data_IF_365693781249
#
_entry.id   IF_365693781249
#
_cell.length_a   1.000
_cell.length_b   1.000
_cell.length_c   1.000
_cell.angle_alpha   90.00
_cell.angle_beta   90.00
_cell.angle_gamma   90.00
#
_symmetry.space_group_name_H-M   'P 1'
#
loop_
_entity.id
_entity.type
_entity.pdbx_description
1 polymer ?
#
# COMPACT_ATOMS: atom_id res chain seq x y z
N UNK A 1 -26.77 0.39 -2.27
CA UNK A 1 -26.08 1.35 -1.75
C UNK A 1 -25.66 2.35 -2.15
N UNK A 2 -25.57 3.43 -1.44
CA UNK A 2 -24.86 4.59 -1.97
C UNK A 2 -23.92 4.64 -1.47
N UNK A 3 -22.27 4.70 -1.33
CA UNK A 3 -21.05 4.78 -0.64
C UNK A 3 -20.67 5.54 -0.63
N UNK A 4 -19.91 6.31 -0.02
CA UNK A 4 -18.92 7.30 0.01
C UNK A 4 -17.37 7.45 0.66
N UNK A 5 -17.13 7.30 0.27
CA UNK A 5 -15.00 6.60 0.73
C UNK A 5 -14.43 7.79 0.73
N UNK A 6 -13.75 8.29 1.62
CA UNK A 6 -13.06 9.69 2.15
C UNK A 6 -11.39 8.84 1.99
N UNK A 7 -10.97 8.92 0.92
CA UNK A 7 -9.49 8.52 1.14
C UNK A 7 -8.32 9.28 0.26
N UNK A 8 -7.58 10.37 0.99
CA UNK A 8 -6.87 11.36 0.25
C UNK A 8 -6.16 10.79 -0.59
N UNK A 9 -5.55 9.50 -0.95
CA UNK A 9 -4.41 8.84 -1.55
C UNK A 9 -5.21 8.01 -2.35
N UNK A 10 -6.60 7.66 -2.52
CA UNK A 10 -7.32 7.04 -3.31
C UNK A 10 -6.34 6.91 -4.72
N UNK A 11 -6.39 6.41 -5.65
CA UNK A 11 -5.62 6.16 -7.10
C UNK A 11 -6.22 5.06 -7.80
N UNK A 12 -7.10 5.21 -9.16
CA UNK A 12 -6.80 4.13 -10.19
C UNK A 12 -5.72 3.70 -10.83
N UNK A 13 -5.86 2.95 -11.70
CA UNK A 13 -4.50 1.97 -11.38
C UNK A 13 -3.34 2.23 -12.49
N UNK A 14 -4.10 3.24 -13.11
CA UNK A 14 -3.51 4.31 -14.36
C UNK A 14 -1.98 4.82 -13.68
N UNK A 15 -1.26 4.98 -11.87
CA UNK A 15 -0.85 5.46 -11.52
C UNK A 15 -0.12 4.50 -10.55
N UNK A 16 1.14 5.20 -10.16
CA UNK A 16 1.74 3.77 -8.90
C UNK A 16 1.08 4.68 -7.55
N UNK A 17 -0.03 3.89 -7.02
CA UNK A 17 -0.68 4.04 -5.97
C UNK A 17 -1.40 3.18 -5.15
N UNK A 18 -1.92 2.69 -3.85
CA UNK A 18 -2.93 2.07 -3.39
C UNK A 18 -4.33 2.14 -3.92
N UNK A 19 -4.61 1.00 -5.01
CA UNK A 19 -5.41 0.83 -5.64
C UNK A 19 -6.95 0.49 -4.97
N UNK A 20 -6.97 -0.47 -3.84
CA UNK A 20 -8.06 -0.92 -2.72
C UNK A 20 -9.37 -0.53 -3.07
N UNK A 21 -9.56 1.31 -2.75
CA UNK A 21 -10.96 1.63 -2.80
C UNK A 21 -11.17 1.11 -4.12
N UNK A 22 -10.51 1.70 -5.16
CA UNK A 22 -10.89 1.66 -6.71
C UNK A 22 -11.27 0.41 -7.17
N UNK A 23 -10.37 -0.74 -6.59
CA UNK A 23 -10.79 -2.46 -7.02
C UNK A 23 -12.20 -2.69 -5.94
N UNK A 24 -12.46 -2.54 -4.66
CA UNK A 24 -13.76 -2.81 -4.15
C UNK A 24 -14.99 -2.21 -5.25
N UNK A 25 -14.55 -0.76 -5.42
CA UNK A 25 -15.32 0.16 -6.17
C UNK A 25 -15.92 -0.56 -7.34
N UNK A 26 -15.24 -0.62 -7.59
CA UNK A 26 -15.85 -1.93 -9.44
C UNK A 26 -16.40 -3.03 -8.71
N UNK A 27 -15.74 -3.70 -8.22
CA UNK A 27 -16.66 -5.22 -7.36
C UNK A 27 -17.99 -4.60 -7.31
N UNK A 28 -18.08 -3.71 -6.55
CA UNK A 28 -19.20 -3.08 -5.95
C UNK A 28 -20.33 -2.12 -6.99
N UNK A 29 -19.67 -1.91 -8.29
CA UNK A 29 -20.37 -1.13 -8.71
C UNK A 29 -21.24 -2.05 -9.90
N UNK A 30 -20.35 -3.40 -10.01
CA UNK A 30 -21.02 -4.34 -10.89
C UNK A 30 -22.10 -5.58 -9.89
N UNK A 31 -22.45 -5.50 -8.77
CA UNK A 31 -22.81 -5.65 -7.85
C UNK A 31 -24.01 -4.49 -7.33
N UNK A 32 -24.61 -3.58 -8.42
CA UNK A 32 -25.20 -2.31 -8.21
C UNK A 32 -25.53 -1.47 -7.36
N UNK A 33 -24.41 -1.23 -6.53
CA UNK A 33 -23.79 -0.29 -5.76
C UNK A 33 -23.73 1.06 -6.50
N UNK A 34 -23.92 2.12 -6.05
CA UNK A 34 -23.27 3.64 -6.25
C UNK A 34 -22.17 4.02 -5.55
N UNK A 35 -20.57 3.80 -5.80
CA UNK A 35 -19.68 4.18 -5.22
C UNK A 35 -18.73 5.44 -5.57
N UNK A 36 -18.79 6.61 -4.46
CA UNK A 36 -17.75 7.79 -4.77
C UNK A 36 -16.95 7.32 -3.92
N UNK A 37 -15.49 8.22 -4.63
CA UNK A 37 -14.42 8.13 -3.79
C UNK A 37 -14.03 9.31 -3.96
N UNK A 38 -13.73 10.37 -2.75
CA UNK A 38 -13.37 11.94 -2.96
C UNK A 38 -11.46 11.31 -2.40
N UNK A 39 -10.94 12.00 -3.54
CA UNK A 39 -9.36 12.10 -3.08
C UNK A 39 -8.89 13.43 -3.62
N UNK A 40 -7.57 13.12 -3.36
CA UNK A 40 -6.51 14.69 -4.00
C UNK A 40 -6.17 14.01 -5.16
N UNK A 41 -6.63 15.73 -5.85
CA UNK A 41 -5.49 15.81 -7.16
C UNK A 41 -4.15 15.79 -7.30
N UNK A 42 -3.51 16.12 -5.51
CA UNK A 42 -2.21 16.32 -5.89
C UNK A 42 -1.26 14.88 -5.76
N UNK A 43 -0.72 14.21 -6.26
CA UNK A 43 0.36 13.27 -6.34
C UNK A 43 0.92 13.29 -5.12
N UNK A 44 1.03 12.43 -4.14
CA UNK A 44 1.97 12.49 -3.31
C UNK A 44 3.14 11.41 -3.89
N UNK A 45 3.34 11.47 -5.06
CA UNK A 45 4.80 10.48 -5.18
C UNK A 45 5.67 11.50 -5.90
N UNK A 46 4.48 12.32 -7.12
CA UNK A 46 5.40 13.16 -7.84
C UNK A 46 5.82 14.47 -7.06
N UNK A 47 4.81 14.53 -5.95
CA UNK A 47 4.77 15.70 -5.80
C UNK A 47 4.35 17.30 -6.83
N UNK A 48 3.47 16.52 -7.57
CA UNK A 48 2.44 17.59 -8.80
C UNK A 48 1.14 17.09 -8.44
N UNK A 49 0.03 18.22 -9.23
CA UNK A 49 -0.97 18.61 -9.45
C UNK A 49 -1.18 17.98 -11.08
N UNK A 50 -1.83 16.48 -10.66
CA UNK A 50 -2.11 15.77 -11.68
C UNK A 50 -3.18 16.05 -12.60
N UNK A 51 -4.25 16.17 -11.45
CA UNK A 51 -6.01 15.95 -12.42
C UNK A 51 -6.60 17.36 -12.66
N UNK A 52 -6.30 18.32 -12.10
CA UNK A 52 -7.38 19.34 -12.34
C UNK A 52 -6.17 20.72 -12.79
N UNK A 53 -7.03 21.76 -13.62
CA UNK A 53 -6.25 22.46 -14.36
C UNK A 53 -6.00 23.97 -13.73
N UNK A 54 -5.26 24.80 -13.29
CA UNK A 54 -5.10 26.24 -12.89
C UNK A 54 -6.67 26.29 -11.59
N UNK A 55 -7.38 26.44 -12.85
CA UNK A 55 -8.59 27.16 -12.27
C UNK A 55 -9.97 26.28 -12.10
N UNK A 56 -9.47 25.13 -11.47
CA UNK A 56 -10.20 23.74 -11.18
C UNK A 56 -10.02 23.70 -9.77
N UNK A 57 -11.24 23.74 -8.47
CA UNK A 57 -10.94 23.45 -7.35
C UNK A 57 -11.15 21.67 -6.60
N UNK A 58 -11.93 21.16 -8.23
CA UNK A 58 -13.03 19.94 -8.14
C UNK A 58 -12.97 19.47 -9.50
N UNK A 59 -12.80 18.38 -9.45
CA UNK A 59 -13.58 17.36 -10.67
C UNK A 59 -14.11 16.13 -10.95
N UNK A 60 -14.89 16.27 -11.08
CA UNK A 60 -16.01 14.61 -10.84
C UNK A 60 -15.62 13.78 -12.44
N UNK A 61 -14.82 12.81 -12.10
CA UNK A 61 -14.30 11.48 -13.62
C UNK A 61 -14.97 10.30 -12.52
N UNK A 62 -15.26 9.38 -14.30
CA UNK A 62 -15.80 8.13 -13.98
C UNK A 62 -14.68 7.13 -14.06
N UNK A 63 -14.40 6.12 -13.92
CA UNK A 63 -13.57 5.53 -14.08
C UNK A 63 -13.87 3.89 -13.66
N UNK A 64 -14.57 2.86 -14.61
CA UNK A 64 -15.04 1.72 -14.84
C UNK A 64 -16.43 1.53 -13.53
N UNK A 65 -17.28 2.88 -13.84
CA UNK A 65 -18.28 2.94 -13.34
C UNK A 65 -18.30 3.77 -11.78
N UNK A 66 -16.77 3.69 -11.16
CA UNK A 66 -16.50 4.05 -10.08
C UNK A 66 -16.04 5.87 -10.13
N UNK A 67 -17.44 6.53 -9.33
CA UNK A 67 -17.08 8.17 -9.07
C UNK A 67 -15.97 8.67 -8.62
N UNK A 68 -14.82 9.40 -8.79
CA UNK A 68 -13.93 9.87 -8.63
C UNK A 68 -14.17 11.57 -8.56
N UNK A 69 -14.33 11.79 -7.02
CA UNK A 69 -14.13 13.38 -7.06
C UNK A 69 -12.66 13.87 -6.54
N UNK A 70 -12.15 14.40 -7.44
CA UNK A 70 -10.54 15.07 -7.59
C UNK A 70 -10.90 16.49 -6.75
N UNK A 71 -10.19 16.35 -5.40
CA UNK A 71 -9.88 17.78 -4.68
C UNK A 71 -9.00 18.08 -4.73
N UNK A 72 -9.10 19.30 -5.18
CA UNK A 72 -7.55 20.77 -5.14
C UNK A 72 -7.26 20.67 -3.57
N UNK A 73 -6.10 20.31 -2.94
CA UNK A 73 -5.38 20.44 -2.32
C UNK A 73 -3.69 21.57 -1.84
N UNK A 74 -3.38 21.88 -1.15
CA UNK A 74 -2.37 22.51 -0.94
C UNK A 74 -1.10 21.80 -1.32
N UNK A 75 -0.79 22.51 -2.62
CA UNK A 75 0.99 21.73 -2.78
C UNK A 75 1.77 21.78 -1.61
N UNK A 76 2.85 20.76 -1.34
CA UNK A 76 4.11 20.34 -0.62
C UNK A 76 5.04 19.70 -1.31
N UNK A 77 6.18 20.55 -1.49
CA UNK A 77 7.95 19.81 -1.54
C UNK A 77 8.35 18.94 -0.29
N UNK A 78 8.10 18.52 0.71
CA UNK A 78 8.54 17.99 2.01
C UNK A 78 8.06 17.64 3.03
N UNK A 79 8.03 16.53 3.86
CA UNK A 79 6.92 15.97 5.11
C UNK A 79 7.26 17.21 5.87
N UNK A 80 6.25 18.05 5.93
CA UNK A 80 6.94 19.47 6.95
C UNK A 80 5.23 19.60 7.07
N UNK A 81 5.00 20.93 7.61
CA UNK A 81 3.67 21.65 7.73
C UNK A 81 2.93 21.81 6.72
N UNK A 82 3.67 21.69 5.47
CA UNK A 82 2.83 21.81 3.70
C UNK A 82 2.06 20.29 3.77
N UNK A 83 2.59 19.60 4.37
CA UNK A 83 1.88 18.32 4.09
C UNK A 83 0.93 18.25 5.41
N UNK A 84 0.96 18.91 6.39
CA UNK A 84 -0.28 18.87 7.07
C UNK A 84 -1.39 20.05 6.55
N UNK A 85 -1.01 21.16 5.85
CA UNK A 85 -1.78 22.42 5.11
C UNK A 85 -2.26 21.13 3.77
N UNK A 86 -1.92 20.52 3.61
CA UNK A 86 -2.21 19.85 2.30
C UNK A 86 -3.58 18.67 3.09
N UNK A 87 -3.51 18.12 4.01
CA UNK A 87 -4.13 17.24 4.48
C UNK A 87 -5.73 17.86 5.19
N UNK A 88 -5.25 19.15 5.80
CA UNK A 88 -6.49 20.11 5.71
C UNK A 88 -7.49 20.39 5.02
N UNK A 89 -6.54 21.18 4.07
CA UNK A 89 -7.38 21.40 2.88
C UNK A 89 -8.07 20.62 1.83
N UNK A 90 -7.19 18.98 2.15
CA UNK A 90 -8.23 17.93 1.57
C UNK A 90 -9.56 18.21 2.60
N UNK A 91 -9.55 17.94 3.79
CA UNK A 91 -10.82 17.76 4.52
C UNK A 91 -11.19 18.77 4.69
N UNK A 92 -11.15 20.22 4.54
CA UNK A 92 -12.29 21.41 4.60
C UNK A 92 -12.81 21.34 2.99
N UNK A 93 -11.68 20.74 1.12
CA UNK A 93 -12.52 20.47 0.34
C UNK A 93 -13.69 19.50 -0.08
N UNK A 94 -13.44 18.61 0.97
CA UNK A 94 -14.12 17.02 0.57
C UNK A 94 -15.84 18.14 1.79
N UNK A 95 -15.46 18.38 2.99
CA UNK A 95 -16.90 19.34 3.47
C UNK A 95 -17.68 20.08 2.86
N UNK A 96 -16.69 20.84 1.86
CA UNK A 96 -17.22 21.95 0.90
C UNK A 96 -18.11 21.28 -0.53
N UNK A 97 -17.30 19.90 -0.81
CA UNK A 97 -17.86 19.63 -1.63
C UNK A 97 -18.80 18.70 -1.84
N UNK A 98 -19.09 17.77 -0.70
CA UNK A 98 -20.34 17.00 -0.40
C UNK A 98 -21.76 17.51 -0.64
N UNK A 99 -21.91 18.67 -0.62
CA UNK A 99 -23.37 19.27 -1.15
C UNK A 99 -23.65 19.44 -2.06
N UNK A 100 -22.58 19.20 -3.14
CA UNK A 100 -22.83 18.64 -4.62
C UNK A 100 -23.50 17.42 -5.01
N UNK A 101 -23.12 16.52 -4.27
CA UNK A 101 -23.51 15.35 -4.42
C UNK A 101 -25.32 14.89 -3.06
N UNK A 102 -26.14 13.97 -3.96
CA UNK A 102 -27.10 12.91 -3.49
C UNK A 102 -26.64 12.49 -2.10
N UNK A 103 -27.56 12.75 -1.16
CA UNK A 103 -27.05 11.93 0.29
C UNK A 103 -27.04 10.50 0.21
N UNK A 104 -25.52 9.66 1.03
CA UNK A 104 -24.88 8.92 0.47
C UNK A 104 -25.48 7.64 1.52
N UNK A 105 -25.73 6.14 1.95
CA UNK A 105 -26.47 5.16 2.42
C UNK A 105 -25.50 5.18 3.90
N UNK A 106 -24.05 5.55 3.43
CA UNK A 106 -23.01 5.28 4.46
C UNK A 106 -21.66 5.92 3.97
N UNK A 107 -20.96 6.69 5.01
CA UNK A 107 -19.71 8.06 4.74
C UNK A 107 -18.59 6.96 5.37
N UNK A 108 -17.80 6.64 4.77
CA UNK A 108 -15.97 5.47 5.19
C UNK A 108 -14.59 7.21 5.05
N UNK A 109 -14.16 7.45 6.12
CA UNK A 109 -13.32 8.05 5.94
C UNK A 109 -12.23 7.18 6.64
N UNK A 110 -11.46 6.70 5.71
CA UNK A 110 -10.11 5.85 5.28
C UNK A 110 -8.88 7.00 5.83
N UNK A 111 -8.00 6.34 7.14
CA UNK A 111 -7.12 7.03 7.57
C UNK A 111 -5.75 6.14 6.63
N UNK A 112 -5.14 7.39 6.14
CA UNK A 112 -3.43 7.42 6.55
C UNK A 112 -3.57 9.05 7.36
N UNK A 113 -4.48 9.73 7.76
CA UNK A 113 -4.23 10.51 8.56
C UNK A 113 -6.14 11.22 9.08
N UNK A 114 -5.81 11.51 10.04
CA UNK A 114 -7.33 11.81 11.00
C UNK A 114 -8.07 12.92 10.35
N UNK A 115 -7.54 13.94 9.62
CA UNK A 115 -8.04 15.01 8.93
C UNK A 115 -9.07 14.69 7.90
N UNK A 116 -8.84 13.16 7.25
CA UNK A 116 -10.13 12.56 6.30
C UNK A 116 -10.98 11.80 7.26
N UNK A 117 -10.68 11.69 7.88
CA UNK A 117 -11.68 10.45 9.21
C UNK A 117 -12.62 11.64 10.00
N UNK A 118 -11.95 12.76 10.02
CA UNK A 118 -13.08 13.92 10.94
C UNK A 118 -14.01 14.57 9.59
N UNK A 119 -13.44 14.87 8.92
CA UNK A 119 -14.36 15.15 7.49
C UNK A 119 -15.34 14.31 7.24
N UNK A 120 -14.86 12.76 7.43
CA UNK A 120 -16.06 11.91 7.21
C UNK A 120 -16.85 12.02 8.75
N UNK A 121 -16.98 11.92 9.51
CA UNK A 121 -17.51 12.38 10.99
C UNK A 121 -18.45 13.13 10.72
N UNK A 122 -18.03 14.34 10.20
CA UNK A 122 -18.15 15.45 10.10
C UNK A 122 -19.37 15.41 9.15
N UNK A 123 -19.28 14.85 7.72
CA UNK A 123 -19.91 14.72 7.07
C UNK A 123 -21.59 13.67 6.84
N UNK A 124 -21.02 12.80 7.80
CA UNK A 124 -22.03 11.58 8.05
C UNK A 124 -23.00 12.28 9.35
N UNK A 125 -22.70 13.39 9.95
CA UNK A 125 -23.42 14.31 11.13
C UNK A 125 -24.42 14.79 9.97
N UNK A 126 -23.69 15.79 9.26
CA UNK A 126 -24.26 16.58 8.44
C UNK A 126 -25.92 16.00 7.62
N UNK A 127 -25.37 14.95 7.09
CA UNK A 127 -25.88 13.91 6.19
C UNK A 127 -26.87 12.70 7.21
N UNK A 128 -26.92 12.50 8.02
CA UNK A 128 -27.49 11.75 9.06
C UNK A 128 -27.37 10.62 8.62
N UNK A 129 -25.78 10.05 8.12
CA UNK A 129 -25.66 8.20 7.61
C UNK A 129 -24.96 7.90 8.71
N UNK A 130 -25.15 6.60 8.82
CA UNK A 130 -23.22 6.04 9.51
C UNK A 130 -22.08 6.64 9.04
N UNK A 131 -21.02 6.26 10.19
CA UNK A 131 -20.22 6.69 9.89
C UNK A 131 -18.99 5.56 10.13
N UNK A 132 -18.31 5.13 9.08
CA UNK A 132 -17.47 3.50 9.19
C UNK A 132 -15.74 4.36 9.50
N UNK A 133 -15.21 4.27 10.14
CA UNK A 133 -13.63 4.62 10.36
C UNK A 133 -12.78 3.01 9.70
N UNK A 134 -12.32 3.67 8.80
CA UNK A 134 -11.04 2.63 7.84
C UNK A 134 -9.86 2.91 8.57
N UNK A 135 -9.51 1.72 9.35
CA UNK A 135 -8.28 1.81 9.88
C UNK A 135 -7.13 1.18 9.07
N UNK A 136 -6.29 1.97 8.03
CA UNK A 136 -5.11 1.82 7.42
C UNK A 136 -3.79 1.62 7.98
N UNK A 137 -3.60 2.95 8.76
CA UNK A 137 -2.37 2.41 9.55
C UNK A 137 -2.93 2.89 10.89
N UNK A 138 -1.82 2.70 12.33
CA UNK A 138 -2.42 3.38 13.65
C UNK A 138 -1.68 4.94 13.89
N UNK A 139 -2.58 6.05 13.06
CA UNK A 139 -1.96 6.82 13.89
C UNK A 139 -3.12 7.87 14.94
N UNK A 140 -2.47 7.90 15.90
CA UNK A 140 -0.95 8.64 15.80
C UNK A 140 0.58 7.81 16.44
N UNK A 141 0.12 6.57 16.89
CA UNK A 141 1.51 5.41 17.33
C UNK A 141 2.26 5.09 15.85
N UNK A 142 2.12 5.14 14.82
CA UNK A 142 3.30 4.52 13.53
C UNK A 142 3.78 6.18 13.37
N UNK A 143 3.47 7.29 13.69
CA UNK A 143 4.45 8.42 14.07
C UNK A 143 5.52 8.47 14.99
N UNK A 144 4.59 8.12 15.86
CA UNK A 144 5.55 8.03 17.14
C UNK A 144 6.43 7.11 17.14
N UNK A 145 6.63 6.02 16.56
CA UNK A 145 6.97 4.87 16.57
C UNK A 145 8.16 4.74 15.78
N UNK A 146 7.48 5.88 14.52
CA UNK A 146 8.60 6.31 13.14
C UNK A 146 9.52 7.95 13.78
N UNK A 147 9.53 7.85 14.97
CA UNK A 147 10.02 9.07 15.86
C UNK A 147 9.74 10.64 14.96
N UNK A 148 8.69 10.73 14.18
CA UNK A 148 8.10 11.29 13.34
C UNK A 148 7.79 12.56 14.75
N UNK A 149 6.67 12.23 16.05
CA UNK A 149 6.32 12.79 17.08
C UNK A 149 6.66 12.30 18.22
N UNK A 150 6.77 12.89 19.02
CA UNK A 150 7.36 12.62 20.37
C UNK A 150 6.20 12.31 21.40
N UNK A 151 6.34 11.59 21.90
CA UNK A 151 5.02 10.77 23.06
C UNK A 151 4.34 11.73 23.73
N UNK A 152 5.25 12.30 24.59
CA UNK A 152 4.45 13.66 25.47
C UNK A 152 3.95 14.93 24.72
N UNK A 153 4.35 15.08 23.33
CA UNK A 153 4.05 16.50 22.89
C UNK A 153 2.97 16.79 23.27
N UNK A 154 1.92 17.75 23.01
CA UNK A 154 1.17 18.45 23.00
C UNK A 154 -0.17 17.78 21.60
N UNK A 155 0.72 17.79 20.32
CA UNK A 155 0.07 17.34 19.68
C UNK A 155 0.18 15.98 19.42
N UNK A 156 0.72 14.79 20.04
CA UNK A 156 0.31 13.66 20.46
C UNK A 156 -1.07 13.73 20.85
N UNK A 157 -0.58 14.35 21.58
CA UNK A 157 -1.70 14.08 22.97
C UNK A 157 -3.74 14.50 22.57
N UNK A 158 -3.15 15.64 21.64
CA UNK A 158 -4.11 15.86 21.02
C UNK A 158 -4.80 15.16 19.55
N UNK A 159 -3.94 14.46 19.19
CA UNK A 159 -3.95 13.39 18.50
C UNK A 159 -4.60 12.16 18.57
N UNK A 160 -3.99 11.71 19.41
CA UNK A 160 -4.53 10.63 20.36
C UNK A 160 -5.84 10.73 20.86
N UNK A 161 -6.25 12.01 21.50
CA UNK A 161 -7.83 12.81 21.92
C UNK A 161 -8.81 12.11 20.49
N UNK A 162 -8.69 12.69 19.33
CA UNK A 162 -8.89 13.12 18.22
C UNK A 162 -9.06 11.47 17.64
N UNK A 163 -8.11 10.71 17.90
CA UNK A 163 -8.12 8.96 17.67
C UNK A 163 -9.54 8.39 18.18
N UNK A 164 -9.20 8.72 19.60
CA UNK A 164 -10.16 7.71 20.30
C UNK A 164 -11.55 8.04 20.09
N UNK A 165 -11.57 9.79 20.19
CA UNK A 165 -12.84 10.43 19.63
C UNK A 165 -13.72 9.94 18.14
N UNK A 166 -12.56 9.63 17.51
CA UNK A 166 -13.15 8.94 15.94
C UNK A 166 -13.77 7.91 16.46
N UNK A 167 -12.63 6.93 16.50
CA UNK A 167 -13.35 5.06 16.85
C UNK A 167 -14.79 5.15 18.18
N UNK A 168 -14.58 6.13 18.56
CA UNK A 168 -15.96 6.03 19.35
C UNK A 168 -17.10 6.66 18.84
N UNK A 169 -16.73 7.48 17.77
CA UNK A 169 -18.59 7.79 17.50
C UNK A 169 -19.12 7.04 16.21
N UNK A 170 -17.51 6.40 15.67
CA UNK A 170 -17.80 5.46 14.44
C UNK A 170 -18.78 3.99 14.48
N UNK A 171 -19.72 4.01 14.00
CA UNK A 171 -20.77 2.36 13.65
C UNK A 171 -19.97 1.43 13.76
N UNK A 172 -18.92 1.26 13.12
CA UNK A 172 -17.65 0.17 12.83
C UNK A 172 -16.52 0.97 12.34
N UNK A 173 -15.53 0.10 13.13
CA UNK A 173 -14.33 0.40 12.37
C UNK A 173 -13.73 -1.15 11.64
N UNK A 174 -13.42 -0.65 10.86
CA UNK A 174 -12.64 -1.77 9.82
C UNK A 174 -11.18 -1.35 10.12
N UNK A 175 -10.32 -2.78 10.27
CA UNK A 175 -8.50 -2.60 10.23
C UNK A 175 -8.54 -3.24 9.34
N UNK A 176 -7.16 -2.70 8.49
CA UNK A 176 -6.57 -3.17 8.37
C UNK A 176 -5.09 -4.36 8.52
N UNK A 177 -5.12 -4.09 9.31
CA UNK A 177 -4.22 -4.87 10.57
C UNK A 177 -5.12 -6.04 11.37
N UNK A 178 -3.98 -7.61 11.26
CA UNK A 178 -4.73 -8.49 11.54
C UNK A 178 -4.87 -8.36 13.43
N UNK A 179 -3.97 -7.42 14.10
CA UNK A 179 -3.84 -7.68 15.39
C UNK A 179 -4.43 -6.38 16.04
N UNK A 180 -4.80 -5.03 15.22
CA UNK A 180 -5.32 -4.02 15.81
C UNK A 180 -6.25 -3.50 16.78
N UNK A 181 -7.38 -5.09 16.87
CA UNK A 181 -7.81 -5.28 17.80
C UNK A 181 -7.61 -5.16 19.46
N UNK A 182 -6.35 -5.58 19.54
CA UNK A 182 -5.68 -5.60 20.81
C UNK A 182 -5.57 -3.68 21.05
N UNK A 183 -5.16 -3.32 20.25
CA UNK A 183 -4.87 -1.60 20.57
C UNK A 183 -5.74 -0.93 20.49
N UNK A 184 -7.02 -1.27 19.86
CA UNK A 184 -8.17 -0.43 19.33
C UNK A 184 -9.28 -0.38 20.79
N UNK A 185 -9.26 -1.68 21.65
CA UNK A 185 -9.66 -2.35 22.57
C UNK A 185 -9.30 -1.51 23.61
N UNK A 186 -7.89 -1.52 23.61
CA UNK A 186 -7.03 -0.75 24.81
C UNK A 186 -7.33 0.64 24.83
N UNK A 187 -8.06 1.65 23.76
CA UNK A 187 -8.46 2.55 23.93
C UNK A 187 -9.63 2.42 24.47
N UNK A 188 -10.23 1.54 24.61
CA UNK A 188 -11.46 1.51 25.62
C UNK A 188 -12.93 1.40 24.54
N UNK A 189 -12.80 0.62 23.23
CA UNK A 189 -13.31 0.59 22.25
C UNK A 189 -14.19 -1.28 22.30
N UNK A 190 -15.46 -1.07 21.50
CA UNK A 190 -15.76 -2.50 21.97
C UNK A 190 -15.48 -3.63 20.71
N UNK A 191 -15.00 -4.40 21.12
CA UNK A 191 -14.91 -5.28 19.99
C UNK A 191 -15.50 -5.34 18.70
N UNK A 192 -17.04 -6.00 19.54
CA UNK A 192 -18.23 -5.57 18.48
C UNK A 192 -18.10 -4.82 17.12
N UNK A 193 -17.69 -3.31 17.36
CA UNK A 193 -17.59 -2.44 16.21
C UNK A 193 -16.21 -3.06 15.52
N UNK A 194 -15.57 -3.77 15.29
CA UNK A 194 -14.15 -4.25 14.55
C UNK A 194 -14.62 -5.27 14.21
N UNK A 195 -13.51 -5.03 12.86
CA UNK A 195 -13.82 -5.71 11.49
C UNK A 195 -12.55 -5.77 10.81
N UNK A 196 -11.69 -7.08 10.68
CA UNK A 196 -10.36 -7.07 9.72
C UNK A 196 -11.06 -7.54 8.58
N UNK A 197 -10.72 -6.52 7.92
CA UNK A 197 -10.41 -6.42 6.05
C UNK A 197 -9.13 -6.08 5.34
N UNK A 198 -8.13 -7.34 5.48
CA UNK A 198 -6.97 -6.91 4.69
C UNK A 198 -7.11 -6.25 3.35
N UNK A 199 -6.11 -5.91 3.06
CA UNK A 199 -5.90 -5.69 1.59
C UNK A 199 -5.65 -6.59 0.94
N UNK A 200 -6.28 -6.85 -0.38
CA UNK A 200 -5.99 -8.05 -1.01
C UNK A 200 -5.37 -7.90 -2.56
N UNK A 201 -5.62 -8.77 -3.11
CA UNK A 201 -5.11 -9.26 -4.98
C UNK A 201 -6.20 -8.61 -5.48
N UNK A 202 -6.02 -7.49 -6.78
CA UNK A 202 -6.81 -7.35 -7.75
C UNK A 202 -6.30 -8.13 -8.78
N UNK A 203 -7.25 -8.37 -9.23
CA UNK A 203 -7.35 -9.60 -11.00
C UNK A 203 -6.90 -8.29 -12.13
N UNK A 204 -5.48 -8.21 -12.12
CA UNK A 204 -4.65 -7.48 -12.86
C UNK A 204 -4.11 -8.65 -13.65
N UNK A 205 -4.94 -9.28 -14.65
CA UNK A 205 -4.12 -10.31 -15.71
C UNK A 205 -3.45 -9.17 -17.06
N UNK A 206 -2.93 -9.84 -18.02
CA UNK A 206 -2.13 -9.05 -19.21
C UNK A 206 -1.16 -8.89 -19.57
N UNK A 207 -0.52 -8.76 -20.40
CA UNK A 207 0.30 -8.55 -21.34
C UNK A 207 0.02 -6.51 -20.53
N UNK A 208 1.36 -6.08 -20.95
CA UNK A 208 1.76 -4.70 -20.42
C UNK A 208 1.18 -3.90 -22.00
N UNK A 209 0.48 -3.26 -21.69
CA UNK A 209 -0.41 -2.34 -22.54
C UNK A 209 0.88 -1.42 -23.64
N UNK A 210 0.50 -1.33 -24.96
CA UNK A 210 1.58 -0.82 -25.63
C UNK A 210 1.99 0.74 -25.15
N UNK A 211 0.71 1.26 -24.46
CA UNK A 211 1.11 2.37 -24.18
C UNK A 211 1.92 2.61 -23.21
N UNK A 212 2.47 1.63 -22.33
CA UNK A 212 3.55 1.72 -21.41
C UNK A 212 5.56 1.17 -21.77
N UNK A 213 5.66 1.43 -22.61
CA UNK A 213 6.97 0.70 -23.39
C UNK A 213 8.03 0.81 -22.53
N UNK A 214 8.11 1.71 -21.54
CA UNK A 214 9.47 1.62 -20.43
C UNK A 214 9.17 0.61 -20.00
N UNK A 215 8.00 0.28 -19.22
CA UNK A 215 7.72 -1.28 -18.60
C UNK A 215 7.97 -2.54 -19.56
N UNK A 216 7.59 -2.12 -20.61
CA UNK A 216 8.03 -3.30 -21.65
C UNK A 216 9.67 -3.66 -21.53
N UNK A 217 10.45 -2.53 -21.68
CA UNK A 217 12.04 -1.92 -21.48
C UNK A 217 12.60 -3.19 -20.42
N UNK A 218 11.58 -2.66 -18.98
CA UNK A 218 12.24 -2.95 -18.12
C UNK A 218 11.99 -4.96 -18.07
N UNK A 219 11.06 -5.22 -18.59
CA UNK A 219 10.10 -6.17 -18.50
C UNK A 219 11.58 -7.10 -19.74
N UNK A 220 11.34 -6.84 -20.62
CA UNK A 220 12.73 -7.50 -21.69
C UNK A 220 14.23 -7.35 -21.14
N UNK A 221 14.38 -6.02 -20.29
CA UNK A 221 15.63 -6.82 -19.76
C UNK A 221 15.97 -7.36 -18.52
N UNK A 222 14.99 -7.71 -17.57
CA UNK A 222 14.96 -9.03 -16.62
C UNK A 222 14.83 -10.03 -17.49
N UNK A 223 14.03 -10.43 -18.48
CA UNK A 223 14.09 -11.65 -18.84
C UNK A 223 15.46 -11.84 -20.06
N UNK A 224 16.32 -10.78 -20.19
CA UNK A 224 17.68 -10.97 -20.69
C UNK A 224 18.47 -11.30 -19.96
N UNK A 225 18.22 -10.98 -19.00
CA UNK A 225 19.34 -11.18 -17.58
C UNK A 225 19.03 -12.90 -17.03
N UNK A 226 18.09 -13.30 -17.24
CA UNK A 226 17.42 -14.68 -17.14
C UNK A 226 18.30 -15.44 -17.98
N UNK A 227 17.67 -14.94 -19.38
CA UNK A 227 18.06 -16.03 -20.28
C UNK A 227 20.11 -16.37 -20.85
N UNK A 228 20.40 -14.93 -20.26
CA UNK A 228 22.12 -14.91 -19.62
C UNK A 228 22.10 -15.63 -18.36
N UNK A 229 21.04 -16.71 -17.75
CA UNK A 229 21.66 -17.59 -16.37
C UNK A 229 21.01 -17.07 -15.36
N UNK A 230 21.40 -15.40 -15.46
CA UNK A 230 21.15 -15.21 -13.86
C UNK A 230 19.47 -15.61 -12.99
N UNK A 231 19.66 -15.38 -12.20
CA UNK A 231 18.13 -14.95 -11.12
C UNK A 231 17.87 -13.57 -10.71
N UNK A 232 16.86 -13.58 -11.00
CA UNK A 232 16.31 -12.22 -10.95
C UNK A 232 15.50 -12.09 -9.74
N UNK A 233 16.43 -11.46 -8.91
CA UNK A 233 15.55 -10.96 -7.52
C UNK A 233 15.21 -9.19 -7.47
N UNK A 234 13.68 -9.10 -7.49
CA UNK A 234 13.04 -7.70 -7.72
C UNK A 234 12.43 -7.02 -5.87
N UNK A 235 12.88 -5.84 -5.99
CA UNK A 235 11.52 -4.93 -5.33
C UNK A 235 11.10 -4.19 -6.14
N UNK A 236 9.63 -4.01 -5.73
CA UNK A 236 8.64 -3.29 -6.73
C UNK A 236 8.32 -2.29 -5.44
N UNK A 237 8.44 -0.92 -5.50
CA UNK A 237 7.59 -0.17 -4.27
C UNK A 237 8.02 0.97 -4.18
N UNK A 238 7.40 1.35 -3.35
CA UNK A 238 8.16 3.17 -3.10
C UNK A 238 8.97 3.11 -1.85
N UNK A 239 10.27 4.14 -2.33
CA UNK A 239 11.84 4.06 -1.46
C UNK A 239 11.76 5.30 -0.54
N UNK A 240 11.11 4.86 0.03
CA UNK A 240 10.62 5.67 1.64
C UNK A 240 11.15 4.91 2.55
N UNK A 241 11.98 5.28 3.78
CA UNK A 241 12.44 4.57 5.20
C UNK A 241 12.27 3.71 5.41
N UNK A 242 10.93 3.75 5.89
CA UNK A 242 9.75 2.36 6.17
C UNK A 242 10.45 1.01 5.40
N UNK A 243 10.56 1.59 4.52
CA UNK A 243 11.07 -0.16 2.84
C UNK A 243 12.36 -0.75 2.95
N UNK A 244 13.43 0.09 4.06
CA UNK A 244 14.63 -0.34 4.17
C UNK A 244 15.26 -0.78 2.77
N UNK A 245 15.17 0.11 1.75
CA UNK A 245 15.57 -0.66 0.55
C UNK A 245 17.33 -0.99 0.00
N UNK A 246 17.80 0.15 1.18
CA UNK A 246 19.30 0.08 1.53
C UNK A 246 20.41 -1.19 1.76
N UNK A 247 19.01 -1.81 2.73
CA UNK A 247 18.75 -3.24 3.23
C UNK A 247 19.34 -4.38 1.92
N UNK A 248 18.20 -3.77 0.85
CA UNK A 248 18.65 -4.74 -0.38
C UNK A 248 19.57 -4.75 -1.26
N UNK A 249 20.23 -3.24 -1.72
CA UNK A 249 21.50 -3.09 -1.91
C UNK A 249 22.69 -4.02 -1.40
N UNK A 250 22.60 -3.59 0.11
CA UNK A 250 23.65 -3.86 1.15
C UNK A 250 23.53 -5.68 0.87
N UNK A 251 22.77 -6.07 0.95
CA UNK A 251 22.71 -7.90 0.37
C UNK A 251 23.06 -7.93 -1.20
N UNK A 252 23.12 -7.45 -1.81
CA UNK A 252 24.22 -7.29 -3.17
C UNK A 252 25.67 -7.09 -2.93
N UNK A 253 26.32 -6.53 -2.19
CA UNK A 253 27.65 -6.48 -1.87
C UNK A 253 27.80 -7.82 -1.37
N UNK A 254 27.19 -8.54 -0.14
CA UNK A 254 27.34 -9.68 0.90
C UNK A 254 27.44 -10.79 -0.51
N UNK A 255 26.83 -10.72 -1.23
CA UNK A 255 26.00 -11.94 -2.19
C UNK A 255 28.23 -11.92 -2.60
N UNK A 256 28.19 -10.26 -3.79
CA UNK A 256 29.63 -9.86 -4.43
C UNK A 256 31.00 -10.49 -3.63
N UNK A 257 30.71 -10.12 -2.31
CA UNK A 257 31.78 -10.46 -1.11
C UNK A 257 32.01 -12.22 -0.87
N UNK A 258 31.10 -12.70 -1.41
CA UNK A 258 30.52 -14.52 -1.44
C UNK A 258 31.10 -14.75 -3.04
N UNK A 259 31.55 -13.97 -4.02
CA UNK A 259 31.47 -14.40 -5.25
C UNK A 259 30.34 -15.43 -6.22
N UNK A 260 29.17 -14.63 -5.32
CA UNK A 260 27.78 -15.42 -6.18
C UNK A 260 27.15 -14.23 -7.22
N UNK A 261 27.84 -14.41 -8.22
CA UNK A 261 27.75 -13.25 -9.10
C UNK A 261 26.61 -13.40 -10.16
N UNK A 262 25.69 -14.52 -10.36
CA UNK A 262 24.64 -15.33 -10.80
C UNK A 262 23.58 -14.58 -10.34
N UNK A 263 23.30 -13.97 -9.67
CA UNK A 263 22.19 -13.12 -8.84
C UNK A 263 22.40 -11.57 -9.35
N UNK A 264 21.16 -11.42 -9.78
CA UNK A 264 20.84 -9.98 -10.35
C UNK A 264 19.59 -8.98 -9.10
N UNK A 265 19.84 -7.98 -9.39
CA UNK A 265 19.09 -7.06 -8.64
C UNK A 265 17.99 -6.26 -9.43
N UNK A 266 16.82 -5.99 -9.45
CA UNK A 266 16.36 -5.26 -9.69
C UNK A 266 15.02 -4.41 -8.76
N UNK A 267 15.47 -3.29 -9.00
CA UNK A 267 14.62 -1.55 -7.77
C UNK A 267 13.74 -0.98 -8.27
N UNK A 268 12.95 -1.51 -8.47
CA UNK A 268 11.46 -0.64 -9.23
C UNK A 268 10.34 0.56 -8.18
N UNK A 269 11.00 1.74 -8.27
CA UNK A 269 9.68 2.48 -7.99
C UNK A 269 10.72 4.36 -7.99
N UNK A 270 9.88 4.90 -6.75
CA UNK A 270 10.30 6.30 -6.57
C UNK A 270 10.11 6.76 -4.97
N UNK A 271 11.15 7.64 -4.52
CA UNK A 271 10.85 8.00 -3.21
C UNK A 271 11.85 8.34 -3.02
N UNK A 272 11.82 9.70 -1.56
CA UNK A 272 12.96 10.43 -0.99
C UNK A 272 14.24 9.45 -0.86
N UNK A 273 14.41 8.39 -0.56
CA UNK A 273 15.59 7.34 -0.09
C UNK A 273 16.23 6.78 -1.61
N UNK A 274 15.77 7.16 -2.92
CA UNK A 274 16.22 5.84 -4.13
C UNK A 274 17.63 6.73 -4.73
N UNK A 275 17.48 8.02 -4.76
CA UNK A 275 19.32 8.42 -4.57
C UNK A 275 19.95 7.98 -4.11
N UNK A 276 19.88 7.96 -2.41
CA UNK A 276 20.76 7.59 -1.57
C UNK A 276 21.07 6.18 -1.77
N UNK A 277 20.00 5.19 -2.36
CA UNK A 277 20.03 3.58 -2.52
C UNK A 277 21.45 3.55 -3.83
N UNK A 278 21.03 4.65 -4.71
CA UNK A 278 21.49 4.51 -6.04
C UNK A 278 23.28 5.04 -5.73
N UNK A 279 23.25 6.00 -5.06
CA UNK A 279 24.46 6.46 -4.13
C UNK A 279 25.34 5.38 -3.94
N UNK A 280 24.71 4.64 -3.14
CA UNK A 280 25.03 3.32 -1.92
C UNK A 280 25.71 2.29 -3.29
N UNK A 281 25.03 1.47 -4.34
CA UNK A 281 25.07 1.12 -5.19
C UNK A 281 26.18 1.18 -5.97
N UNK A 282 26.23 2.51 -6.49
CA UNK A 282 27.92 2.92 -7.22
C UNK A 282 28.79 2.69 -6.44
N UNK A 283 29.12 3.40 -4.54
CA UNK A 283 29.78 3.40 -4.42
C UNK A 283 30.46 1.61 -3.65
N UNK A 284 29.70 1.18 -4.12
CA UNK A 284 29.86 -0.32 -3.78
C UNK A 284 30.22 -1.17 -4.92
N UNK A 285 30.51 -0.28 -5.70
CA UNK A 285 30.61 -0.91 -7.47
C UNK A 285 29.66 -2.08 -7.77
N UNK A 286 28.33 -2.01 -7.70
CA UNK A 286 27.54 -3.48 -7.88
C UNK A 286 27.13 -3.26 -9.63
N UNK A 287 27.39 -3.85 -10.05
CA UNK A 287 26.96 -3.81 -11.73
C UNK A 287 26.08 -4.57 -11.94
N UNK A 288 25.36 -5.41 -10.77
CA UNK A 288 24.22 -6.40 -11.07
C UNK A 288 23.11 -5.77 -10.04
N UNK A 289 23.09 -4.66 -10.07
CA UNK A 289 22.18 -4.12 -9.38
C UNK A 289 21.10 -2.67 -10.36
N UNK A 290 20.22 -2.76 -10.55
CA UNK A 290 19.34 -2.30 -11.66
C UNK A 290 18.38 -1.10 -11.36
N UNK A 291 18.71 0.39 -10.91
CA UNK A 291 17.21 0.84 -10.43
C UNK A 291 16.66 1.26 -11.49
N UNK A 292 15.04 1.44 -11.20
CA UNK A 292 13.80 1.48 -12.33
C UNK A 292 13.30 2.88 -12.07
N UNK A 293 12.46 3.71 -12.91
CA UNK A 293 11.25 4.69 -12.28
C UNK A 293 9.78 3.31 -11.77
N UNK A 294 9.30 4.35 -10.99
CA UNK A 294 8.24 3.60 -11.15
C UNK A 294 6.97 3.47 -12.19
N UNK A 295 6.56 2.46 -12.10
CA UNK A 295 5.46 1.74 -13.08
C UNK A 295 4.11 1.56 -12.91
N UNK A 296 3.65 2.05 -13.29
CA UNK A 296 1.96 2.03 -13.24
C UNK A 296 1.48 0.70 -12.92
N UNK A 297 0.19 0.49 -11.94
CA UNK A 297 0.08 -0.14 -10.63
C UNK A 297 -0.44 -1.57 -11.87
N UNK A 298 -1.23 -1.19 -12.82
CA UNK A 298 -1.92 -2.06 -13.61
C UNK A 298 -0.76 -3.05 -14.37
N UNK A 299 0.44 -2.40 -14.55
CA UNK A 299 1.79 -3.16 -15.37
C UNK A 299 2.48 -4.26 -14.31
N UNK A 300 2.33 -4.05 -12.73
CA UNK A 300 3.20 -4.69 -11.54
C UNK A 300 3.48 -6.25 -11.79
N UNK A 301 1.80 -6.68 -12.26
CA UNK A 301 1.54 -8.45 -12.19
C UNK A 301 2.93 -8.80 -13.65
N UNK A 302 3.33 -7.86 -14.46
CA UNK A 302 4.33 -7.96 -15.50
C UNK A 302 5.77 -8.29 -15.23
N UNK A 303 5.59 -7.00 -14.82
CA UNK A 303 6.92 -6.66 -14.11
C UNK A 303 7.34 -8.18 -12.64
N UNK A 304 7.04 -8.40 -11.88
CA UNK A 304 7.17 -9.05 -10.70
C UNK A 304 7.25 -10.55 -11.27
N UNK A 305 5.84 -11.11 -12.64
CA UNK A 305 5.98 -12.35 -12.91
C UNK A 305 7.10 -12.78 -14.36
N UNK A 306 8.29 -11.36 -14.74
CA UNK A 306 9.64 -11.48 -15.14
C UNK A 306 10.49 -11.76 -13.78
N UNK A 307 10.30 -11.92 -12.78
CA UNK A 307 11.60 -11.93 -11.58
C UNK A 307 11.34 -13.47 -11.53
N UNK A 308 12.69 -14.17 -10.49
CA UNK A 308 12.73 -14.77 -10.57
C UNK A 308 11.94 -15.36 -9.00
N UNK A 309 12.80 -13.87 -8.26
CA UNK A 309 12.74 -14.11 -6.64
C UNK A 309 11.78 -12.51 -6.49
N UNK A 310 10.93 -12.29 -5.40
CA UNK A 310 10.55 -10.69 -4.89
C UNK A 310 11.46 -11.06 -3.42
N UNK A 311 11.63 -9.16 -3.61
CA UNK A 311 12.15 -8.93 -2.27
C UNK A 311 10.88 -8.03 -1.00
N UNK A 312 10.92 -8.16 0.08
CA UNK A 312 10.23 -7.59 0.46
C UNK A 312 10.67 -7.11 2.22
N UNK A 313 11.24 -5.72 2.12
CA UNK A 313 11.96 -5.40 3.56
C UNK A 313 10.97 -4.25 4.16
N UNK A 314 11.19 -4.31 5.62
CA UNK A 314 10.82 -3.12 6.26
C UNK A 314 11.45 -2.98 7.67
N UNK A 315 11.47 -1.45 7.68
CA UNK A 315 12.26 -1.00 9.48
C UNK A 315 11.60 -1.81 10.17
N UNK A 316 12.01 -1.81 11.54
CA UNK A 316 11.76 -3.16 12.08
C UNK A 316 11.21 -1.52 13.80
N UNK A 317 10.22 -1.52 13.47
CA UNK A 317 9.59 -0.57 14.23
C UNK A 317 8.14 -0.87 15.26
N UNK A 318 8.05 -0.82 16.41
CA UNK A 318 6.72 -1.47 17.24
C UNK A 318 5.55 -2.01 16.62
N UNK A 319 5.15 -0.88 16.15
CA UNK A 319 3.94 -0.82 15.54
C UNK A 319 3.23 -1.89 15.11
N UNK A 320 4.79 -2.22 14.02
CA UNK A 320 4.14 -3.43 13.32
C UNK A 320 4.05 -4.80 14.07
N UNK A 321 3.89 -4.63 15.26
CA UNK A 321 3.36 -5.96 16.38
C UNK A 321 1.59 -6.53 15.74
N UNK A 322 1.09 -5.26 15.27
CA UNK A 322 -0.38 -5.44 15.22
C UNK A 322 -0.64 -5.68 13.44
N UNK A 323 0.81 -6.19 13.12
CA UNK A 323 0.47 -6.71 11.78
C UNK A 323 1.14 -5.70 10.44
N UNK A 324 0.62 -6.07 9.29
CA UNK A 324 1.15 -5.36 8.05
C UNK A 324 -0.07 -5.05 7.24
N UNK A 325 -0.50 -3.77 6.86
CA UNK A 325 -1.11 -3.14 5.84
C UNK A 325 -0.96 -2.94 4.32
N UNK A 326 0.70 -3.71 4.17
CA UNK A 326 1.54 -3.48 2.64
C UNK A 326 0.80 -3.56 1.56
N UNK A 327 0.37 -2.99 1.02
CA UNK A 327 -0.51 -3.91 -0.72
C UNK A 327 0.67 -4.80 -1.38
N UNK A 328 2.01 -4.35 -1.34
CA UNK A 328 2.80 -5.17 -2.19
C UNK A 328 3.16 -6.90 -1.67
N UNK A 329 2.87 -7.03 -0.62
CA UNK A 329 3.11 -8.65 0.00
C UNK A 329 2.26 -9.17 -1.16
N UNK A 330 0.81 -8.65 -0.95
CA UNK A 330 -0.27 -9.58 -1.79
C UNK A 330 0.35 -9.31 -3.36
N UNK A 331 0.56 -8.81 -3.96
CA UNK A 331 0.99 -8.21 -4.83
C UNK A 331 2.17 -9.63 -5.44
N UNK A 332 2.71 -9.85 -4.41
CA UNK A 332 4.29 -10.77 -4.48
C UNK A 332 4.12 -11.70 -4.85
N UNK A 333 3.09 -12.05 -3.79
CA UNK A 333 2.57 -13.74 -3.55
C UNK A 333 1.40 -13.70 -5.00
N UNK A 334 1.08 -12.49 -5.20
CA UNK A 334 -0.23 -12.77 -6.65
C UNK A 334 0.54 -13.22 -7.62
N UNK A 335 1.78 -13.04 -8.05
CA UNK A 335 2.78 -13.50 -9.14
C UNK A 335 2.93 -14.14 -9.30
N UNK A 336 3.14 -15.56 -8.33
CA UNK A 336 3.74 -16.81 -8.03
C UNK A 336 4.69 -16.70 -8.14
N UNK A 337 5.87 -15.90 -7.53
CA UNK A 337 7.00 -15.84 -7.23
C UNK A 337 7.27 -15.97 -5.87
N UNK A 338 8.67 -16.58 -5.16
CA UNK A 338 9.14 -16.66 -4.22
C UNK A 338 9.35 -15.67 -3.63
N UNK A 339 8.89 -15.08 -2.14
CA UNK A 339 9.07 -14.32 -1.23
C UNK A 339 10.31 -13.90 -0.60
N UNK A 340 10.86 -13.34 -0.53
CA UNK A 340 12.02 -12.75 0.41
C UNK A 340 11.56 -12.15 1.13
N UNK A 341 10.99 -12.52 2.35
CA UNK A 341 10.49 -11.15 3.62
C UNK A 341 11.36 -11.19 4.80
N UNK A 342 11.99 -9.90 4.57
CA UNK A 342 12.89 -9.26 6.21
C UNK A 342 11.97 -8.31 6.50
N UNK A 343 11.31 -8.75 7.52
CA UNK A 343 10.23 -7.82 8.52
C UNK A 343 10.58 -8.76 9.68
N UNK A 344 10.11 -8.18 10.66
CA UNK A 344 10.09 -8.40 12.56
C UNK A 344 8.33 -9.26 12.47
N UNK A 345 7.94 -8.92 11.43
CA UNK A 345 6.08 -9.90 12.03
C UNK A 345 6.29 -11.38 11.70
N UNK A 346 6.02 -12.03 12.99
CA UNK A 346 5.91 -13.05 12.59
C UNK A 346 4.73 -13.79 11.69
N UNK A 347 3.60 -13.50 11.55
CA UNK A 347 2.50 -13.72 11.13
C UNK A 347 1.89 -12.71 9.84
N UNK A 348 2.47 -13.18 8.85
CA UNK A 348 2.85 -12.51 7.66
C UNK A 348 2.43 -13.55 6.39
N UNK A 349 1.83 -13.04 5.56
CA UNK A 349 0.88 -13.65 4.44
C UNK A 349 1.90 -14.79 3.73
N UNK A 350 3.20 -13.83 3.61
CA UNK A 350 4.52 -14.97 3.22
C UNK A 350 4.40 -16.51 4.14
N UNK A 351 4.39 -15.98 5.48
CA UNK A 351 5.01 -17.34 6.07
C UNK A 351 3.64 -17.83 6.46
N UNK A 352 2.41 -17.65 6.27
CA UNK A 352 1.30 -18.28 6.31
C UNK A 352 0.74 -19.12 5.26
N UNK A 353 1.34 -19.23 4.11
CA UNK A 353 1.16 -19.11 3.00
C UNK A 353 2.39 -20.13 2.27
N UNK A 354 3.54 -20.48 3.27
CA UNK A 354 4.75 -21.05 2.93
C UNK A 354 5.47 -20.43 1.28
N UNK A 355 4.88 -19.43 1.00
CA UNK A 355 5.09 -18.66 -0.40
C UNK A 355 6.20 -18.02 -0.37
N UNK A 356 7.23 -18.34 0.58
CA UNK A 356 8.76 -17.47 0.41
C UNK A 356 9.34 -17.86 1.86
N UNK A 357 11.06 -17.45 1.97
CA UNK A 357 11.41 -17.10 3.02
C UNK A 357 11.04 -16.12 4.08
N UNK A 358 11.02 -16.49 5.11
CA UNK A 358 11.31 -15.18 6.02
C UNK A 358 12.56 -15.11 6.91
N UNK A 359 12.74 -13.53 6.89
CA UNK A 359 14.39 -13.36 7.70
C UNK A 359 14.32 -12.51 8.38
N UNK A 360 15.53 -12.26 9.79
CA UNK A 360 15.27 -11.12 10.20
C UNK A 360 15.39 -10.27 9.60
N UNK A 361 14.57 -8.35 10.03
CA UNK A 361 14.60 -7.49 9.28
C UNK A 361 16.29 -7.13 9.70
N UNK A 362 16.30 -6.02 8.32
CA UNK A 362 17.34 -4.89 8.39
C UNK A 362 19.17 -6.10 9.06
N UNK A 363 19.08 -7.18 7.77
CA UNK A 363 19.78 -7.75 7.76
C UNK A 363 19.82 -8.40 6.38
N UNK A 364 21.32 -7.71 5.57
CA UNK A 364 22.00 -8.18 4.42
C UNK A 364 21.81 -9.29 4.37
N UNK A 365 22.71 -10.17 5.25
CA UNK A 365 23.23 -11.18 5.60
C UNK A 365 22.36 -12.17 4.88
N UNK A 366 21.30 -12.02 5.96
CA UNK A 366 19.97 -12.70 6.04
C UNK A 366 19.34 -13.10 4.40
N UNK A 367 19.34 -11.54 3.84
CA UNK A 367 18.18 -11.95 2.63
C UNK A 367 19.41 -12.83 1.39
N UNK A 368 20.69 -12.45 1.68
CA UNK A 368 21.69 -12.81 1.15
C UNK A 368 21.40 -14.33 0.88
N UNK A 369 22.11 -15.24 2.22
CA UNK A 369 21.54 -16.10 2.72
C UNK A 369 20.38 -16.82 1.92
N UNK A 370 19.06 -16.55 2.01
CA UNK A 370 18.09 -16.67 1.64
C UNK A 370 17.90 -16.86 -0.12
N UNK A 371 18.92 -15.47 -0.28
CA UNK A 371 18.59 -15.50 -2.23
C UNK A 371 19.62 -16.97 -2.80
N UNK A 372 20.40 -17.41 -1.96
CA UNK A 372 21.55 -18.20 -2.33
C UNK A 372 21.03 -19.72 -2.12
N UNK A 373 20.10 -19.50 -0.76
CA UNK A 373 18.97 -20.51 -0.63
C UNK A 373 17.88 -21.58 -2.02
N UNK A 374 17.14 -19.99 -2.40
CA UNK A 374 16.42 -19.89 -3.67
C UNK A 374 17.07 -20.33 -4.77
N UNK A 375 18.14 -20.17 -4.90
CA UNK A 375 18.82 -20.16 -6.18
C UNK A 375 19.30 -21.62 -6.27
N UNK A 376 19.74 -22.31 -4.97
CA UNK A 376 19.73 -23.94 -4.93
C UNK A 376 18.73 -24.68 -4.95
N UNK A 377 17.46 -24.34 -4.79
CA UNK A 377 16.46 -24.90 -5.46
C UNK A 377 16.15 -25.06 -6.96
N UNK A 378 16.60 -24.31 -7.68
CA UNK A 378 16.50 -24.28 -9.06
C UNK A 378 15.64 -23.61 -9.57
N UNK A 379 15.27 -23.46 -11.02
CA UNK A 379 13.68 -22.86 -11.08
C UNK A 379 12.39 -23.52 -10.78
N UNK A 380 12.60 -25.54 -10.88
CA UNK A 380 11.39 -26.09 -10.21
C UNK A 380 10.67 -25.74 -8.75
N UNK A 381 12.28 -25.83 -7.88
CA UNK A 381 11.74 -25.23 -6.39
C UNK A 381 11.13 -24.06 -5.92
N UNK A 382 11.62 -22.88 -6.80
CA UNK A 382 11.34 -21.54 -6.48
C UNK A 382 9.87 -22.01 -7.40
N UNK A 383 9.36 -22.22 -8.16
CA UNK A 383 8.19 -22.39 -8.94
C UNK A 383 7.05 -22.28 -7.80
N UNK A 384 7.43 -23.86 -7.41
CA UNK A 384 6.61 -24.76 -6.28
C UNK A 384 5.98 -23.78 -5.27
N UNK A 385 7.37 -23.17 -4.47
CA UNK A 385 7.15 -22.18 -3.66
C UNK A 385 6.01 -21.24 -3.80
N UNK A 386 6.39 -20.68 -5.49
CA UNK A 386 5.58 -19.11 -5.63
C UNK A 386 4.28 -19.60 -6.00
N UNK A 387 3.65 -20.80 -6.54
CA UNK A 387 2.60 -21.84 -6.67
C UNK A 387 1.88 -21.41 -5.21
N UNK A 388 2.31 -21.93 -3.86
CA UNK A 388 1.66 -22.17 -2.77
C UNK A 388 1.11 -20.75 -2.09
N UNK A 389 2.15 -19.72 -2.64
CA UNK A 389 1.79 -18.67 -2.36
C UNK A 389 0.60 -18.14 -2.89
N UNK A 390 0.45 -17.85 -3.66
CA UNK A 390 -0.20 -17.19 -4.94
C UNK A 390 -1.76 -18.17 -4.92
N UNK A 391 -1.58 -19.71 -4.48
CA UNK A 391 -2.94 -19.96 -4.60
C UNK A 391 -3.72 -19.44 -3.05
N UNK A 392 -2.74 -19.57 -2.05
CA UNK A 392 -3.23 -18.72 -0.77
C UNK A 392 -3.62 -17.44 -0.54
N UNK A 393 -2.89 -17.01 -1.73
CA UNK A 393 -3.17 -14.94 -1.30
C UNK A 393 -4.52 -14.86 -2.50
N UNK A 394 -4.92 -15.89 -3.22
CA UNK A 394 -6.08 -15.80 -3.62
C UNK A 394 -7.38 -16.34 -3.21
N UNK A 395 -7.12 -17.29 -2.81
CA UNK A 395 -8.15 -17.82 -1.97
C UNK A 395 -8.81 -17.10 -0.60
N UNK A 396 -7.29 -16.36 0.07
CA UNK A 396 -7.85 -15.47 1.87
C UNK A 396 -7.66 -14.27 1.22
N UNK A 397 -7.39 -13.40 -0.12
CA UNK A 397 -7.02 -12.54 -0.14
C UNK A 397 -7.77 -11.56 -1.29
N UNK A 398 -8.79 -12.09 -1.96
CA UNK A 398 -9.44 -11.79 -3.51
C UNK A 398 -9.72 -10.93 -2.84
N UNK A 399 -9.66 -9.90 -3.97
CA UNK A 399 -10.60 -8.56 -4.24
C UNK A 399 -11.87 -8.71 -4.29
N UNK A 400 -12.45 -9.93 -4.70
CA UNK A 400 -14.17 -10.16 -4.62
C UNK A 400 -14.64 -10.36 -3.36
N UNK A 401 -14.13 -11.69 -2.27
CA UNK A 401 -14.50 -11.97 -1.29
C UNK A 401 -14.17 -10.91 -0.28
N UNK A 402 -12.81 -9.90 -0.66
CA UNK A 402 -12.93 -8.99 0.58
C UNK A 402 -13.73 -7.68 0.12
N UNK A 403 -14.32 -7.40 -1.38
CA UNK A 403 -15.41 -6.73 -1.65
C UNK A 403 -16.48 -7.06 -0.93
N UNK A 404 -16.98 -8.48 -0.69
CA UNK A 404 -18.09 -8.76 -0.51
C UNK A 404 -17.94 -8.78 1.38
N UNK A 405 -16.84 -8.92 1.97
CA UNK A 405 -17.14 -8.49 3.39
C UNK A 405 -17.36 -7.30 3.74
N UNK A 406 -16.47 -6.57 2.66
CA UNK A 406 -16.69 -4.81 3.19
C UNK A 406 -18.01 -4.08 2.94
N UNK A 407 -18.65 -4.82 2.16
CA UNK A 407 -20.30 -4.43 1.99
C UNK A 407 -21.19 -5.09 2.82
N UNK A 408 -21.05 -6.10 3.75
CA UNK A 408 -21.68 -6.87 4.40
C UNK A 408 -21.39 -5.97 5.74
N UNK A 409 -19.89 -5.39 6.13
CA UNK A 409 -19.64 -4.81 7.14
C UNK A 409 -20.34 -2.99 6.84
N UNK A 410 -20.39 -2.70 6.08
CA UNK A 410 -21.22 -1.64 5.69
C UNK A 410 -22.56 -1.36 5.54
N UNK A 411 -23.47 -2.99 5.51
CA UNK A 411 -25.02 -3.18 5.79
C UNK A 411 -25.36 -3.07 7.52
N UNK A 412 -24.13 -3.82 7.98
CA UNK A 412 -24.32 -3.63 9.46
C UNK A 412 -24.09 -2.15 10.17
N UNK A 413 -23.45 -1.21 9.62
CA UNK A 413 -22.89 -0.04 9.68
C UNK A 413 -24.35 0.42 10.06
N UNK A 414 -25.32 0.31 8.42
CA UNK A 414 -26.34 0.78 8.11
C UNK A 414 -27.47 0.73 8.96
N UNK A 415 -27.93 -0.49 9.73
CA UNK A 415 -28.77 -0.70 10.13
C UNK A 415 -29.02 -0.35 11.95
#
# INVERSE_FOLDING_TARGET
MKIWILNHYASPPDRPAGTRHYEFGRILVGQGHEVTIFASSFSHFSLKEERLSASEWMRVENVDGVRFVWIRTAPYSRNNHGRVRNMLSYAFGVVRAQRRFARPDVVIGSSVHLAAVAAAYLISKVRRVPFVFEVRDLWPQTLIDMGALRERAFTTRALRMLERFLYRRASMVISLLPHATEYITGLGISEEKLVYIPNGVADFGGDVPEAYGHTSELVARIRQWRDEGRMVAGYVGSHVRANRVDVIVEAAQVLRGRHVDDIAFVIVGEGPEKDGCERLARQLGLANVLFWRAVPKETVPAVLEAMDVTLFSLWNIPVYKYGLSCNKIFDYLASGRPVVSACAVADTPVSASGGGICVPPESPKAIADALIELAALGTVGRTAIGKRGRSWVYEHHGATALAGQFVEALGRAAR
#
